data_IF_992291105427
#
_entry.id   IF_992291105427
#
_cell.length_a   1.000
_cell.length_b   1.000
_cell.length_c   1.000
_cell.angle_alpha   90.00
_cell.angle_beta   90.00
_cell.angle_gamma   90.00
#
_symmetry.space_group_name_H-M   'P 1'
#
loop_
_entity.id
_entity.type
_entity.pdbx_description
1 polymer ?
#
# COMPACT_ATOMS: atom_id res chain seq x y z
N UNK A 1 -2.99 0.44 -14.78
CA UNK A 1 -2.20 1.53 -14.10
C UNK A 1 -1.26 0.88 -13.97
N UNK A 2 -0.11 1.83 -14.90
CA UNK A 2 1.58 1.19 -14.37
C UNK A 2 2.33 2.27 -13.15
N UNK A 3 1.91 2.05 -12.62
CA UNK A 3 2.11 2.87 -10.96
C UNK A 3 3.04 1.74 -10.16
N UNK A 4 4.66 2.20 -10.48
CA UNK A 4 5.52 1.28 -9.50
C UNK A 4 6.00 1.74 -8.31
N UNK A 5 6.10 2.87 -7.86
CA UNK A 5 5.87 3.50 -6.83
C UNK A 5 5.48 4.44 -6.17
N UNK A 6 4.76 4.31 -4.53
CA UNK A 6 3.86 5.28 -3.99
C UNK A 6 4.93 5.30 -2.49
N UNK A 7 4.96 6.97 -2.58
CA UNK A 7 5.45 7.18 -1.67
C UNK A 7 4.54 8.58 -1.04
N UNK A 8 4.31 8.51 0.30
CA UNK A 8 3.51 8.99 1.05
C UNK A 8 3.73 9.19 2.10
N UNK A 9 3.38 10.57 2.56
CA UNK A 9 4.02 11.15 4.01
C UNK A 9 2.93 12.22 4.91
N UNK A 10 2.88 11.82 6.24
CA UNK A 10 2.22 12.81 7.13
C UNK A 10 0.60 12.43 6.59
N UNK A 11 -0.29 11.20 6.70
CA UNK A 11 -1.50 11.15 5.86
C UNK A 11 -1.69 10.16 6.93
N UNK A 12 -3.12 10.30 6.63
CA UNK A 12 -4.33 8.62 7.63
C UNK A 12 -4.51 8.02 6.14
N UNK A 13 -3.77 6.65 6.24
CA UNK A 13 -3.99 5.60 5.40
C UNK A 13 -4.67 4.41 5.98
N UNK A 14 -5.80 4.02 5.53
CA UNK A 14 -6.84 2.62 6.08
C UNK A 14 -6.25 1.42 5.51
N UNK A 15 -6.77 0.18 5.94
CA UNK A 15 -6.09 -0.96 5.73
C UNK A 15 -6.57 -1.22 4.81
N UNK A 16 -8.36 -0.97 4.00
CA UNK A 16 -8.75 -0.74 2.84
C UNK A 16 -7.81 -0.22 1.92
N UNK A 17 -7.11 1.34 1.87
CA UNK A 17 -6.60 1.46 0.82
C UNK A 17 -5.24 0.85 0.82
N UNK A 18 -4.87 0.25 1.37
CA UNK A 18 -3.61 -0.01 1.39
C UNK A 18 -3.91 -2.15 0.26
N UNK A 19 -5.41 -2.34 0.73
CA UNK A 19 -6.08 -3.45 -0.14
C UNK A 19 -6.10 -3.34 -1.58
N UNK A 20 -6.80 -2.27 -1.58
CA UNK A 20 -6.61 -1.34 -2.89
C UNK A 20 -5.97 -0.85 -3.71
N UNK A 21 -4.88 -1.22 -3.01
CA UNK A 21 -3.04 -0.51 -3.93
C UNK A 21 -2.98 -1.82 -4.45
N UNK A 22 -2.79 -3.00 -3.40
CA UNK A 22 -2.31 -4.50 -3.79
C UNK A 22 -2.89 -4.94 -4.87
N UNK A 23 -4.24 -4.93 -4.97
CA UNK A 23 -4.89 -5.10 -6.11
C UNK A 23 -5.13 -4.30 -7.78
N UNK A 24 -5.25 -3.06 -7.45
CA UNK A 24 -5.16 -2.50 -8.72
C UNK A 24 -3.92 -2.19 -8.98
N UNK A 25 -3.30 -2.23 -8.79
CA UNK A 25 -1.20 -2.19 -9.23
C UNK A 25 -0.57 -3.66 -8.73
N UNK A 26 -0.84 -3.78 -10.21
CA UNK A 26 0.14 -5.28 -10.52
C UNK A 26 1.62 -4.98 -10.35
N UNK A 27 2.13 -3.68 -10.61
CA UNK A 27 3.19 -3.25 -11.10
C UNK A 27 3.62 -2.88 -9.82
N UNK A 28 3.29 -2.58 -8.66
CA UNK A 28 3.65 -1.99 -7.54
C UNK A 28 5.14 -2.29 -7.40
N UNK A 29 6.25 -1.47 -6.77
CA UNK A 29 7.14 -2.57 -6.32
C UNK A 29 7.95 -1.41 -5.24
N UNK A 30 7.36 -0.57 -4.97
CA UNK A 30 7.61 0.31 -3.80
C UNK A 30 6.68 1.23 -3.03
N UNK A 31 6.23 0.80 -1.73
CA UNK A 31 5.81 1.73 -0.98
C UNK A 31 6.21 2.51 0.39
N UNK A 32 6.26 3.64 0.29
CA UNK A 32 6.84 4.24 1.26
C UNK A 32 5.68 4.93 2.31
N UNK A 33 5.83 4.67 3.28
CA UNK A 33 4.76 5.49 3.98
C UNK A 33 5.52 6.20 5.46
N UNK A 34 5.72 7.66 5.32
CA UNK A 34 6.65 8.46 6.21
C UNK A 34 5.67 8.96 7.42
N UNK A 35 5.62 8.86 8.67
CA UNK A 35 4.95 9.30 9.83
C UNK A 35 3.16 9.32 9.02
N UNK A 36 2.82 8.24 9.00
CA UNK A 36 1.22 7.98 8.16
C UNK A 36 0.36 7.27 9.80
N UNK A 37 -0.76 7.11 9.19
CA UNK A 37 -1.23 6.92 10.55
C UNK A 37 -2.59 6.46 10.14
N UNK A 38 -3.57 5.31 10.54
CA UNK A 38 -4.76 4.32 10.32
C UNK A 38 -4.58 3.46 9.46
N UNK A 39 -3.29 2.66 9.37
CA UNK A 39 -3.32 1.36 8.93
C UNK A 39 -2.80 0.03 10.40
N UNK A 40 -3.07 -0.86 10.13
CA UNK A 40 -2.94 -1.69 11.44
C UNK A 40 -2.18 -2.86 10.15
N UNK A 41 -1.84 -4.38 10.42
CA UNK A 41 -1.21 -5.36 10.53
C UNK A 41 -1.86 -6.17 9.10
N UNK A 42 -3.57 -5.77 9.50
CA UNK A 42 -4.34 -6.17 8.33
C UNK A 42 -3.75 -5.81 6.84
N UNK A 43 -3.71 -4.31 6.67
CA UNK A 43 -3.34 -3.74 5.59
C UNK A 43 -2.31 -4.14 5.22
N UNK A 44 -1.45 -4.10 5.83
CA UNK A 44 -0.14 -4.27 5.40
C UNK A 44 -0.15 -6.08 4.85
N UNK A 45 -0.78 -6.84 5.56
CA UNK A 45 -0.95 -8.25 5.24
C UNK A 45 -1.75 -8.43 3.71
N UNK A 46 -2.67 -7.69 3.51
CA UNK A 46 -2.97 -7.16 2.45
C UNK A 46 -2.28 -6.92 0.59
N UNK A 47 -1.80 -6.30 1.33
CA UNK A 47 -0.52 -5.84 0.28
C UNK A 47 0.57 -6.72 0.13
N UNK A 48 1.28 -7.44 1.07
CA UNK A 48 2.38 -8.53 0.86
C UNK A 48 1.48 -9.55 0.18
N UNK A 49 0.34 -10.06 0.45
CA UNK A 49 -0.98 -11.19 -0.19
C UNK A 49 -1.19 -10.56 -1.60
N UNK A 50 -0.91 -9.47 -2.08
CA UNK A 50 -1.43 -8.98 -3.47
C UNK A 50 -0.02 -8.75 -4.51
N UNK A 51 0.80 -7.82 -3.57
CA UNK A 51 2.17 -7.31 -4.28
C UNK A 51 3.20 -8.80 -4.73
N UNK A 52 2.38 -9.73 -5.95
CA UNK A 52 3.63 -11.17 -6.37
C UNK A 52 4.77 -10.29 -6.89
N UNK A 53 5.79 -10.78 -6.67
CA UNK A 53 7.05 -10.38 -6.86
C UNK A 53 7.57 -11.03 -8.39
#
# INVERSE_FOLDING_TARGET
PNLEELRVKRMVVSDECLEIIGRCFKKFKVLSLLSCDGFGCAGLSAIAANCRI
#
